data_IF_573545400446
#
_entry.id   IF_573545400446
#
_cell.length_a   1.000
_cell.length_b   1.000
_cell.length_c   1.000
_cell.angle_alpha   90.00
_cell.angle_beta   90.00
_cell.angle_gamma   90.00
#
_symmetry.space_group_name_H-M   'P 1'
#
loop_
_entity.id
_entity.type
_entity.pdbx_description
1 polymer ?
#
# COMPACT_ATOMS: atom_id res chain seq x y z
N UNK A 1 -8.54 -6.88 17.68
CA UNK A 1 -9.49 -6.23 16.83
C UNK A 1 -9.03 -5.70 15.90
N UNK A 2 -9.51 -5.93 14.24
CA UNK A 2 -8.72 -5.04 13.02
C UNK A 2 -10.24 -4.55 12.93
N UNK A 3 -10.33 -2.97 11.84
CA UNK A 3 -11.56 -2.34 11.41
C UNK A 3 -10.93 -2.79 9.93
N UNK A 4 -12.41 -3.29 9.34
CA UNK A 4 -11.95 -3.05 7.96
C UNK A 4 -12.56 -1.80 7.41
N UNK A 5 -11.53 -0.92 6.52
CA UNK A 5 -11.30 0.53 6.40
C UNK A 5 -12.33 0.11 4.95
N UNK A 6 -11.91 -1.17 3.75
CA UNK A 6 -12.77 -0.97 2.83
C UNK A 6 -14.31 0.05 2.66
N UNK A 7 -15.04 -0.51 2.82
CA UNK A 7 -16.42 0.35 2.50
C UNK A 7 -16.20 1.47 3.72
N UNK A 8 -15.43 2.04 4.51
CA UNK A 8 -15.64 3.01 5.60
C UNK A 8 -15.52 4.56 4.52
N UNK A 9 -15.90 5.51 4.92
CA UNK A 9 -15.99 6.82 4.32
C UNK A 9 -14.61 7.11 4.78
N UNK A 10 -13.64 7.32 3.26
CA UNK A 10 -12.56 8.18 3.39
C UNK A 10 -12.40 9.04 2.42
N UNK A 11 -13.06 10.74 3.26
CA UNK A 11 -12.38 11.69 2.59
C UNK A 11 -11.44 11.88 1.66
N UNK A 12 -10.96 12.90 0.51
CA UNK A 12 -10.26 13.06 0.19
C UNK A 12 -9.03 13.89 1.11
N UNK A 13 -7.71 13.76 0.74
CA UNK A 13 -7.16 14.26 1.61
C UNK A 13 -7.12 14.04 3.48
N UNK A 14 -7.42 13.04 3.47
CA UNK A 14 -8.20 12.36 5.09
C UNK A 14 -6.65 12.52 5.79
N UNK A 15 -6.32 12.81 7.06
CA UNK A 15 -5.17 12.71 8.06
C UNK A 15 -4.98 11.08 8.47
N UNK A 16 -3.88 10.43 7.98
CA UNK A 16 -4.01 9.40 8.22
C UNK A 16 -3.54 9.20 9.46
N UNK A 17 -3.52 10.18 10.72
CA UNK A 17 -3.47 9.75 12.11
C UNK A 17 -4.68 9.55 13.02
N UNK A 18 -5.80 10.54 11.86
CA UNK A 18 -7.29 10.33 13.00
C UNK A 18 -7.62 8.64 12.72
N UNK A 19 -6.59 7.58 12.43
CA UNK A 19 -7.12 5.75 12.36
C UNK A 19 -6.01 5.27 13.49
N UNK A 20 -5.32 6.47 14.22
CA UNK A 20 -4.91 5.80 15.34
C UNK A 20 -3.70 4.74 14.96
N UNK A 21 -3.12 4.33 16.09
CA UNK A 21 -2.19 3.10 15.59
C UNK A 21 -3.26 1.60 15.97
N UNK A 22 -4.45 1.66 15.58
CA UNK A 22 -5.15 0.63 15.56
C UNK A 22 -4.90 -0.38 13.85
N UNK A 23 -4.42 -1.71 14.14
CA UNK A 23 -4.68 -1.94 12.54
C UNK A 23 -5.85 -2.06 11.73
N UNK A 24 -5.83 -1.85 10.27
CA UNK A 24 -7.12 -1.92 10.09
C UNK A 24 -6.92 -2.77 8.41
N UNK A 25 -7.34 -2.97 7.72
CA UNK A 25 -7.67 -3.99 6.30
C UNK A 25 -8.24 -2.97 5.12
N UNK A 26 -7.53 -3.18 4.58
CA UNK A 26 -7.83 -2.94 2.86
C UNK A 26 -7.94 -3.73 1.65
N UNK A 27 -9.03 -4.37 1.12
CA UNK A 27 -9.06 -4.90 -0.17
C UNK A 27 -8.29 -4.25 -1.65
N UNK A 28 -8.02 -4.78 -2.16
CA UNK A 28 -7.13 -4.51 -3.87
C UNK A 28 -7.72 -2.99 -4.27
N UNK A 29 -9.06 -3.18 -4.22
CA UNK A 29 -10.16 -2.21 -4.69
C UNK A 29 -10.03 -0.76 -3.76
N UNK A 30 -9.21 -0.51 -3.14
CA UNK A 30 -9.22 0.55 -2.19
C UNK A 30 -8.50 1.15 -2.11
N UNK A 31 -7.52 0.56 -2.50
CA UNK A 31 -5.54 1.06 -2.87
C UNK A 31 -5.07 0.91 -4.32
N UNK A 32 -3.73 1.39 -4.30
CA UNK A 32 -3.08 1.18 -5.89
C UNK A 32 -2.01 1.38 -5.20
N UNK A 33 -0.76 0.83 -6.06
CA UNK A 33 0.87 0.85 -5.89
C UNK A 33 1.18 2.46 -6.25
N UNK A 34 2.11 2.67 -5.80
CA UNK A 34 2.65 4.07 -6.44
C UNK A 34 4.07 3.47 -6.66
N UNK A 35 4.62 3.91 -5.87
CA UNK A 35 6.49 3.17 -5.81
C UNK A 35 6.32 1.64 -5.01
N UNK A 36 7.62 1.46 -5.33
CA UNK A 36 8.21 0.36 -4.57
C UNK A 36 7.93 0.07 -3.10
N UNK A 37 7.94 1.38 -2.19
CA UNK A 37 7.33 1.47 -0.98
C UNK A 37 6.59 2.10 -0.37
N UNK A 38 5.52 2.52 -1.85
CA UNK A 38 4.34 3.35 -1.24
C UNK A 38 3.50 2.71 -1.85
N UNK A 39 2.27 2.87 -0.87
CA UNK A 39 0.71 2.57 -1.42
C UNK A 39 -0.07 3.77 -1.20
N UNK A 40 -1.12 4.24 -1.97
CA UNK A 40 -2.13 5.23 -2.29
C UNK A 40 -3.44 4.60 -1.43
N UNK A 41 -4.12 4.91 -0.97
CA UNK A 41 -5.33 4.55 -0.15
C UNK A 41 -6.56 5.59 -0.95
N UNK A 42 -7.34 4.89 -1.63
CA UNK A 42 -8.22 5.58 -2.62
C UNK A 42 -9.13 6.24 -1.52
N UNK A 43 -9.67 7.39 -2.20
CA UNK A 43 -11.20 8.18 -1.27
C UNK A 43 -12.04 7.25 -1.63
N UNK A 44 -13.18 7.49 -0.72
CA UNK A 44 -14.88 7.13 -1.11
C UNK A 44 -15.24 7.45 -1.71
N UNK A 45 -14.97 9.51 -2.12
CA UNK A 45 -15.54 10.34 -2.39
C UNK A 45 -15.49 10.17 -3.87
N UNK A 46 -16.42 10.25 -4.64
CA UNK A 46 -16.47 11.01 -6.35
C UNK A 46 -15.93 12.14 -6.34
N UNK A 47 -15.19 12.48 -6.41
CA UNK A 47 -14.55 13.28 -7.09
C UNK A 47 -14.25 13.56 -8.60
N UNK A 48 -15.92 13.94 -8.84
CA UNK A 48 -16.24 14.29 -10.50
C UNK A 48 -15.38 15.63 -10.28
N UNK A 49 -14.66 15.93 -10.70
CA UNK A 49 -14.36 17.50 -11.35
C UNK A 49 -12.92 17.29 -12.13
N UNK A 50 -13.11 17.43 -13.36
CA UNK A 50 -12.16 17.51 -14.80
C UNK A 50 -11.39 19.26 -14.26
N UNK A 51 -10.03 18.70 -14.13
CA UNK A 51 -9.29 19.92 -13.55
C UNK A 51 -8.10 19.53 -15.30
N UNK A 52 -7.68 20.78 -15.76
CA UNK A 52 -7.22 20.74 -17.19
C UNK A 52 -5.93 19.88 -16.99
N UNK A 53 -5.73 19.13 -16.07
CA UNK A 53 -4.57 17.88 -15.75
C UNK A 53 -4.81 17.07 -15.51
N UNK A 54 -5.54 16.07 -16.62
CA UNK A 54 -6.15 14.71 -16.46
C UNK A 54 -5.36 14.18 -15.00
N UNK A 55 -5.86 13.06 -14.56
CA UNK A 55 -4.98 12.00 -13.61
C UNK A 55 -4.82 11.83 -11.94
N UNK A 56 -5.94 11.49 -11.75
CA UNK A 56 -5.89 10.95 -10.17
C UNK A 56 -5.43 11.06 -8.82
N UNK A 57 -4.91 12.28 -8.75
CA UNK A 57 -4.67 13.26 -7.45
C UNK A 57 -6.09 13.67 -6.71
N UNK A 58 -6.65 13.27 -7.53
CA UNK A 58 -8.57 13.47 -6.59
C UNK A 58 -8.94 12.88 -5.99
N UNK A 59 -8.50 11.56 -6.02
CA UNK A 59 -9.08 10.17 -5.74
C UNK A 59 -7.81 9.87 -4.50
N UNK A 60 -7.34 10.57 -3.84
CA UNK A 60 -6.18 10.28 -2.89
C UNK A 60 -7.08 10.40 -1.25
N UNK A 61 -6.97 9.42 -0.39
CA UNK A 61 -7.45 9.21 1.10
C UNK A 61 -6.11 9.65 1.86
N UNK A 62 -5.20 8.85 1.42
CA UNK A 62 -4.29 9.13 1.74
C UNK A 62 -2.92 8.36 1.89
N UNK A 63 -1.57 8.19 1.92
CA UNK A 63 -0.85 7.32 1.85
C UNK A 63 0.16 6.77 2.16
N UNK A 64 0.19 5.57 2.44
CA UNK A 64 1.11 4.55 3.03
C UNK A 64 2.41 4.32 2.72
N UNK A 65 3.64 4.33 3.46
CA UNK A 65 5.20 4.27 3.58
C UNK A 65 5.47 2.99 4.55
N UNK A 66 5.89 1.95 3.75
CA UNK A 66 6.33 0.63 4.53
C UNK A 66 8.13 1.65 5.28
N UNK A 67 7.70 1.13 7.20
CA UNK A 67 8.70 1.81 7.75
C UNK A 67 9.99 1.22 7.76
N UNK A 68 9.96 -0.02 7.27
CA UNK A 68 11.26 -0.72 7.63
C UNK A 68 12.35 -1.24 6.75
N UNK A 69 11.58 -0.75 5.11
CA UNK A 69 12.44 -1.28 4.13
C UNK A 69 12.13 0.09 3.06
N UNK A 70 13.32 0.42 2.11
CA UNK A 70 12.69 1.56 0.97
C UNK A 70 13.16 1.01 -0.32
N UNK A 71 12.56 1.19 -1.42
CA UNK A 71 12.67 0.83 -3.01
C UNK A 71 13.48 1.82 -3.47
N UNK A 72 14.54 1.04 -4.48
CA UNK A 72 14.79 2.14 -5.26
C UNK A 72 14.42 3.18 -5.88
N UNK A 73 14.55 4.22 -6.08
CA UNK A 73 14.04 5.47 -6.77
C UNK A 73 13.53 5.31 -8.21
N UNK A 74 12.45 5.46 -8.45
CA UNK A 74 11.71 5.46 -9.92
C UNK A 74 12.56 6.55 -10.52
N UNK A 75 13.19 6.33 -11.89
CA UNK A 75 13.64 7.28 -12.63
C UNK A 75 13.01 8.33 -12.73
N UNK A 76 13.41 9.79 -12.94
CA UNK A 76 12.37 10.58 -13.77
C UNK A 76 12.54 10.60 -15.32
N UNK A 77 11.80 11.16 -15.85
CA UNK A 77 11.43 11.36 -17.51
C UNK A 77 11.83 12.17 -17.73
N UNK A 78 13.25 12.43 -18.49
CA UNK A 78 13.38 13.30 -19.20
C UNK A 78 12.14 14.21 -20.36
N UNK A 79 12.52 15.52 -21.08
CA UNK A 79 11.29 15.33 -22.34
C UNK A 79 12.12 14.76 -23.37
N UNK A 80 12.93 14.03 -23.50
CA UNK A 80 13.71 13.02 -24.40
C UNK A 80 13.09 11.58 -24.40
N UNK A 81 13.26 11.19 -22.96
CA UNK A 81 12.33 10.23 -22.54
C UNK A 81 11.14 9.91 -22.73
N UNK A 82 10.25 11.36 -22.92
CA UNK A 82 8.75 10.98 -23.15
C UNK A 82 8.22 11.24 -24.85
N UNK A 83 9.42 11.86 -25.32
CA UNK A 83 9.45 11.42 -26.91
C UNK A 83 9.53 9.80 -27.32
N UNK A 84 10.44 9.23 -26.45
CA UNK A 84 11.00 7.87 -27.03
C UNK A 84 9.77 7.14 -26.35
N UNK A 85 9.16 7.26 -25.40
CA UNK A 85 7.94 6.61 -24.51
C UNK A 85 6.78 6.91 -25.46
N UNK A 86 6.34 7.90 -26.01
CA UNK A 86 5.13 8.21 -27.43
C UNK A 86 5.59 7.03 -27.87
N UNK A 87 6.76 6.81 -28.79
CA UNK A 87 7.22 6.21 -29.70
C UNK A 87 6.85 4.55 -29.39
N UNK A 88 6.49 3.90 -28.27
CA UNK A 88 6.81 3.06 -28.01
C UNK A 88 7.80 2.10 -27.04
N UNK A 89 8.53 3.03 -26.77
CA UNK A 89 10.14 3.05 -26.42
C UNK A 89 10.59 3.59 -24.99
N UNK A 90 10.09 2.75 -23.67
CA UNK A 90 10.87 2.82 -22.04
C UNK A 90 11.54 2.74 -22.14
N UNK A 91 12.53 3.56 -21.88
CA UNK A 91 14.00 3.91 -21.59
C UNK A 91 14.34 2.72 -20.09
N UNK A 92 13.37 3.33 -19.54
CA UNK A 92 13.01 2.93 -17.72
C UNK A 92 12.36 1.55 -17.52
N UNK A 93 12.15 0.97 -18.74
CA UNK A 93 10.90 -0.07 -18.39
C UNK A 93 11.80 -1.45 -17.48
N UNK A 94 12.99 -1.24 -17.70
CA UNK A 94 13.98 -2.17 -16.70
C UNK A 94 14.55 -1.58 -15.20
N UNK A 95 14.38 -0.35 -14.96
CA UNK A 95 14.65 0.13 -13.50
C UNK A 95 14.57 -0.36 -12.18
N UNK A 96 15.82 -0.24 -11.51
CA UNK A 96 15.59 -0.72 -10.36
C UNK A 96 13.90 -0.58 -9.34
N UNK A 97 13.50 1.12 -9.66
CA UNK A 97 12.57 1.09 -8.85
C UNK A 97 11.41 1.56 -9.74
N UNK A 98 11.15 0.97 -11.06
CA UNK A 98 10.12 0.40 -11.70
C UNK A 98 9.65 -1.18 -11.67
N UNK A 99 10.89 -1.70 -11.25
CA UNK A 99 10.90 -3.35 -11.08
C UNK A 99 10.16 -3.60 -9.80
N UNK A 100 10.69 -2.67 -8.53
CA UNK A 100 10.17 -3.00 -7.08
C UNK A 100 8.56 -2.63 -7.47
N UNK A 101 8.31 -1.29 -7.99
CA UNK A 101 6.42 -1.14 -7.80
C UNK A 101 5.88 -2.33 -8.52
N UNK A 102 6.46 -2.67 -9.88
CA UNK A 102 5.90 -3.97 -10.58
C UNK A 102 5.84 -4.88 -9.61
N UNK A 103 6.75 -5.18 -8.67
CA UNK A 103 7.01 -6.76 -8.08
C UNK A 103 6.10 -6.64 -6.55
N UNK A 104 5.95 -5.00 -6.28
CA UNK A 104 4.86 -5.14 -5.47
C UNK A 104 3.64 -5.32 -6.00
N UNK A 105 3.35 -4.46 -6.97
CA UNK A 105 2.08 -4.65 -7.55
C UNK A 105 1.11 -5.55 -7.52
N UNK A 106 2.33 -7.07 -8.25
CA UNK A 106 1.54 -8.28 -8.87
C UNK A 106 1.74 -9.20 -7.22
N UNK A 107 2.79 -8.77 -6.24
CA UNK A 107 2.62 -9.24 -5.10
C UNK A 107 1.12 -9.38 -4.48
N UNK A 108 0.56 -7.69 -4.41
CA UNK A 108 -0.69 -7.19 -4.15
C UNK A 108 -2.11 -7.81 -4.91
N UNK A 109 -2.00 -8.20 -6.17
CA UNK A 109 -2.78 -8.37 -7.33
C UNK A 109 -3.85 -9.16 -6.36
N UNK A 110 -5.24 -9.27 -6.13
CA UNK A 110 -6.06 -9.92 -5.56
C UNK A 110 -6.05 -10.35 -4.00
N UNK A 111 -4.61 -9.49 -3.50
CA UNK A 111 -4.98 -9.94 -1.63
C UNK A 111 -5.88 -8.33 -1.54
N UNK A 112 -5.71 -8.75 -0.26
CA UNK A 112 -6.05 -7.80 0.75
C UNK A 112 -4.99 -7.23 1.73
N UNK A 113 -4.73 -6.02 1.74
CA UNK A 113 -3.91 -6.11 2.90
C UNK A 113 -4.19 -5.73 4.47
N UNK A 114 -3.16 -6.55 5.34
CA UNK A 114 -3.52 -5.49 6.91
C UNK A 114 -2.55 -5.24 7.27
N UNK A 115 -2.81 -3.41 7.46
CA UNK A 115 -1.83 -2.19 7.69
C UNK A 115 -1.88 -2.34 9.04
N UNK A 116 -0.51 -2.36 9.88
CA UNK A 116 -0.32 -2.16 10.99
C UNK A 116 0.47 -0.25 11.16
N UNK A 117 -0.19 0.92 11.63
CA UNK A 117 0.44 1.71 11.89
C UNK A 117 0.91 1.86 12.49
N UNK A 118 2.31 2.83 12.46
CA UNK A 118 3.29 3.05 13.62
C UNK A 118 3.03 4.38 14.30
N UNK A 119 1.79 5.09 13.96
CA UNK A 119 1.48 6.59 14.17
C UNK A 119 2.54 7.54 14.29
N UNK A 120 3.07 7.70 13.24
CA UNK A 120 4.26 8.62 12.44
C UNK A 120 3.73 8.46 11.27
N UNK A 121 3.86 10.32 10.91
CA UNK A 121 4.57 10.21 9.01
C UNK A 121 5.57 10.81 8.76
N UNK A 122 6.07 10.02 7.94
CA UNK A 122 7.61 10.88 7.12
C UNK A 122 7.47 12.43 6.99
N UNK A 123 8.41 13.06 6.82
CA UNK A 123 8.93 14.39 6.33
C UNK A 123 7.57 14.52 4.78
N UNK A 124 6.74 13.80 4.05
CA UNK A 124 6.33 13.69 3.17
C UNK A 124 4.74 13.92 3.53
N UNK A 125 4.39 13.19 4.47
CA UNK A 125 3.15 13.13 5.18
C UNK A 125 2.32 11.80 4.69
N UNK A 126 3.00 11.43 4.89
CA UNK A 126 2.75 9.34 3.96
C UNK A 126 2.93 8.63 5.79
N UNK A 127 1.89 8.05 6.12
CA UNK A 127 1.93 6.85 7.41
C UNK A 127 2.92 5.79 7.28
N UNK A 128 4.08 6.33 8.16
CA UNK A 128 4.59 5.04 8.15
C UNK A 128 4.00 3.74 8.50
N UNK A 129 4.00 2.57 8.52
CA UNK A 129 3.29 1.10 8.58
C UNK A 129 3.88 -0.26 8.46
N UNK A 130 3.99 -1.25 9.00
CA UNK A 130 4.24 -2.54 8.46
C UNK A 130 2.86 -3.09 7.94
N UNK A 131 3.29 -3.79 7.04
CA UNK A 131 2.05 -4.38 5.67
C UNK A 131 2.21 -5.52 5.45
N UNK A 132 1.48 -6.41 5.52
CA UNK A 132 0.94 -7.97 4.75
C UNK A 132 -0.04 -7.71 4.60
N UNK A 133 0.32 -9.11 3.18
CA UNK A 133 -0.53 -9.18 2.09
C UNK A 133 -1.65 -10.33 3.27
N UNK A 134 -3.02 -10.35 2.52
CA UNK A 134 -3.79 -11.62 3.71
C UNK A 134 -4.48 -12.19 2.43
N UNK A 135 -4.82 -13.31 2.62
CA UNK A 135 -5.48 -13.73 0.95
C UNK A 135 -7.32 -13.39 1.22
N UNK A 136 -7.27 -13.44 0.05
CA UNK A 136 -9.03 -13.28 0.50
C UNK A 136 -10.21 -14.30 -0.60
N UNK A 137 -10.82 -14.88 0.50
CA UNK A 137 -11.70 -16.11 -0.18
C UNK A 137 -12.97 -15.94 -0.04
N UNK A 138 -13.68 -15.40 -1.50
CA UNK A 138 -14.75 -14.93 -1.42
C UNK A 138 -14.90 -13.46 -0.88
N UNK A 139 -16.06 -13.28 0.23
CA UNK A 139 -15.81 -11.99 0.68
C UNK A 139 -15.28 -12.06 2.24
N UNK A 140 -14.34 -13.18 2.18
CA UNK A 140 -14.09 -13.54 3.73
C UNK A 140 -12.56 -13.01 3.45
N UNK A 141 -11.73 -12.52 3.83
CA UNK A 141 -10.39 -12.02 4.78
C UNK A 141 -9.89 -13.14 5.83
N UNK A 142 -8.80 -13.78 5.15
CA UNK A 142 -8.21 -14.52 6.18
C UNK A 142 -6.40 -13.96 6.27
N UNK A 143 -6.93 -13.09 7.56
CA UNK A 143 -5.98 -12.12 8.55
C UNK A 143 -4.92 -13.24 9.07
N UNK A 144 -5.33 -15.09 9.18
CA UNK A 144 -4.31 -15.77 10.22
C UNK A 144 -3.13 -16.48 8.77
N UNK A 145 -3.74 -16.00 7.68
CA UNK A 145 -2.71 -16.29 6.79
C UNK A 145 -1.80 -15.27 5.94
N UNK A 146 -1.54 -14.54 6.39
CA UNK A 146 -1.13 -12.97 6.43
C UNK A 146 0.60 -13.25 6.73
N UNK A 147 0.54 -13.05 5.63
CA UNK A 147 2.21 -12.92 5.42
C UNK A 147 2.87 -11.23 5.53
N UNK A 148 4.00 -10.84 5.81
CA UNK A 148 4.96 -9.20 5.59
C UNK A 148 5.05 -9.73 4.55
N UNK A 149 4.62 -8.31 3.68
CA UNK A 149 5.08 -7.67 2.40
C UNK A 149 6.89 -7.10 2.59
N UNK A 150 7.07 -6.79 3.72
CA UNK A 150 8.80 -7.00 4.00
C UNK A 150 9.52 -7.25 4.00
N UNK A 151 9.26 -8.93 3.76
CA UNK A 151 9.77 -9.96 3.93
C UNK A 151 9.66 -10.28 2.46
N UNK A 152 8.42 -10.60 2.03
CA UNK A 152 8.47 -10.87 0.81
C UNK A 152 9.09 -10.24 0.04
N UNK A 153 9.34 -8.79 -0.41
CA UNK A 153 10.35 -8.15 -0.76
C UNK A 153 11.30 -7.59 -0.91
N UNK A 154 11.67 -7.79 0.52
CA UNK A 154 13.29 -8.39 0.66
C UNK A 154 14.02 -9.62 0.10
N UNK A 155 13.16 -10.73 0.11
CA UNK A 155 13.42 -11.91 -0.13
C UNK A 155 13.69 -12.01 -2.15
N UNK A 156 12.49 -11.16 -2.13
CA UNK A 156 12.57 -10.91 -4.02
C UNK A 156 13.92 -9.69 -4.62
N UNK A 157 14.28 -9.52 -3.56
CA UNK A 157 15.50 -8.20 -4.12
C UNK A 157 15.29 -6.97 -4.56
N UNK A 158 13.88 -7.07 -4.07
CA UNK A 158 12.78 -5.98 -4.80
C UNK A 158 13.39 -4.36 -3.89
N UNK A 159 13.60 -4.32 -2.61
CA UNK A 159 14.20 -3.50 -1.82
C UNK A 159 14.90 -3.60 -0.64
N UNK A 160 15.18 -2.83 0.00
CA UNK A 160 16.71 -2.65 1.07
C UNK A 160 15.80 -2.06 2.25
N UNK A 161 16.67 -2.73 3.47
CA UNK A 161 16.34 -2.76 4.29
C UNK A 161 16.09 -1.23 5.11
N UNK A 162 15.43 0.03 5.09
CA UNK A 162 15.25 0.89 5.88
C UNK A 162 16.31 1.83 7.22
N UNK A 163 17.47 1.89 7.11
CA UNK A 163 17.61 2.59 8.57
C UNK A 163 17.88 1.74 9.58
N UNK A 164 17.82 1.85 10.60
CA UNK A 164 18.00 0.79 12.08
C UNK A 164 16.29 0.41 12.11
N UNK A 165 15.62 0.38 11.75
CA UNK A 165 13.83 0.02 11.71
C UNK A 165 13.79 -1.71 12.24
N UNK A 166 13.03 -2.34 12.91
CA UNK A 166 13.21 -3.58 12.84
C UNK A 166 12.05 -4.12 11.89
N UNK A 167 12.26 -5.15 11.44
CA UNK A 167 11.28 -5.86 10.47
C UNK A 167 10.19 -6.74 11.40
N UNK A 168 8.76 -6.36 10.94
CA UNK A 168 7.66 -6.90 11.21
C UNK A 168 7.94 -8.23 10.95
N UNK A 169 7.17 -9.19 12.41
CA UNK A 169 7.43 -10.53 12.16
C UNK A 169 6.92 -11.22 11.21
N UNK A 170 7.23 -12.25 10.36
CA UNK A 170 7.14 -12.91 8.96
C UNK A 170 5.34 -13.08 9.20
N UNK A 171 4.52 -13.44 10.24
CA UNK A 171 3.39 -13.71 10.23
C UNK A 171 2.91 -12.51 11.47
N UNK A 172 2.28 -12.07 11.10
CA UNK A 172 2.06 -10.60 12.72
C UNK A 172 1.07 -11.35 13.03
N UNK A 173 -0.03 -12.28 12.87
CA UNK A 173 -1.32 -12.65 13.38
C UNK A 173 -1.14 -14.14 13.53
N UNK A 174 -1.19 -14.86 15.10
CA UNK A 174 -1.25 -15.99 15.54
C UNK A 174 -2.10 -16.51 15.32
N UNK A 175 -2.00 -17.82 14.62
CA UNK A 175 -2.48 -19.03 14.08
C UNK A 175 -3.70 -19.27 14.74
N UNK A 176 -3.75 -18.67 15.87
CA UNK A 176 -4.97 -19.65 17.13
C UNK A 176 -5.87 -18.30 17.38
N UNK A 177 -5.73 -17.13 16.53
CA UNK A 177 -6.36 -16.04 16.31
C UNK A 177 -8.00 -16.31 15.96
N UNK A 178 -8.61 -17.99 15.32
CA UNK A 178 -9.72 -18.29 14.65
C UNK A 178 -10.66 -18.57 15.59
N UNK A 179 -10.75 -18.11 17.06
CA UNK A 179 -11.86 -18.58 17.86
C UNK A 179 -12.31 -17.18 18.11
N UNK A 180 -12.01 -15.77 17.73
CA UNK A 180 -12.91 -14.41 18.20
C UNK A 180 -13.63 -14.79 16.18
N UNK A 181 -14.48 -15.34 16.42
CA UNK A 181 -15.90 -14.84 15.25
C UNK A 181 -15.96 -13.45 15.24
N UNK A 182 -15.46 -12.28 14.55
CA UNK A 182 -15.13 -11.14 14.71
C UNK A 182 -16.54 -10.94 13.71
N UNK A 183 -17.63 -10.69 14.74
CA UNK A 183 -18.78 -9.76 14.33
C UNK A 183 -17.74 -8.19 13.97
N UNK A 184 -18.28 -8.44 12.37
CA UNK A 184 -18.15 -6.89 11.80
C UNK A 184 -19.22 -6.61 12.62
N UNK A 185 -18.96 -5.58 13.36
CA UNK A 185 -19.83 -4.37 13.68
C UNK A 185 -20.25 -3.13 12.29
N UNK A 186 -21.48 -3.29 12.75
CA UNK A 186 -22.40 -3.07 11.09
C UNK A 186 -22.37 -0.92 12.26
N UNK A 187 -21.96 0.22 11.25
CA UNK A 187 -22.12 1.09 11.97
C UNK A 187 -23.92 1.56 12.35
#
# INVERSE_FOLDING_TARGET
MFRDLTDDPRPVGMDPLRLGDRPFLLRDAAFFVIDGDTIRVKSTEDSAKDGPMGYRLHQQAFAIRFRSIAAPEKPRYSSTDRTLLAAGVDPHARSAGIMARDGLRRMLDGFAILVQPSGRLDRYGRMLADISRTPVSGRKIDVTSAMSLEHLLLNAGLVSRFGPESLPARHPVPADSQNAGMAFEPA
#
